data_IF_541821099047
#
_entry.id   IF_541821099047
#
_cell.length_a   1.000
_cell.length_b   1.000
_cell.length_c   1.000
_cell.angle_alpha   90.00
_cell.angle_beta   90.00
_cell.angle_gamma   90.00
#
_symmetry.space_group_name_H-M   'P 1'
#
loop_
_entity.id
_entity.type
_entity.pdbx_description
1 polymer ?
#
# COMPACT_ATOMS: atom_id res chain seq x y z
N UNK A 1 33.01 60.51 47.53
CA UNK A 1 33.25 59.18 46.44
C UNK A 1 33.00 57.91 47.66
N UNK A 2 32.12 57.03 47.09
CA UNK A 2 31.56 55.56 47.06
C UNK A 2 31.20 55.44 48.53
N UNK A 3 29.99 54.20 48.80
CA UNK A 3 29.66 53.74 47.86
C UNK A 3 28.28 52.94 48.39
N UNK A 4 27.13 52.73 47.55
CA UNK A 4 27.57 51.54 47.19
C UNK A 4 25.62 51.00 47.66
N UNK A 5 24.31 50.53 47.22
CA UNK A 5 23.62 49.72 47.72
C UNK A 5 22.96 49.15 46.14
N UNK A 6 22.50 47.90 46.38
CA UNK A 6 21.93 46.92 45.38
C UNK A 6 20.58 47.14 45.30
N UNK A 7 20.35 46.66 43.23
CA UNK A 7 19.15 46.54 42.81
C UNK A 7 18.68 45.54 43.49
N UNK A 8 17.31 45.59 44.05
CA UNK A 8 16.30 44.87 43.91
C UNK A 8 15.82 44.22 42.75
N UNK A 9 15.62 42.59 42.57
CA UNK A 9 15.09 41.92 41.60
C UNK A 9 13.81 42.33 41.36
N UNK A 10 13.15 42.62 40.06
CA UNK A 10 11.77 42.68 39.73
C UNK A 10 11.41 41.30 39.10
N UNK A 11 10.25 40.73 39.94
CA UNK A 11 10.06 39.27 38.94
C UNK A 11 9.19 40.00 37.64
N UNK A 12 9.72 38.91 37.08
CA UNK A 12 9.03 38.33 35.50
C UNK A 12 7.63 38.48 35.75
N UNK A 13 6.89 39.27 35.31
CA UNK A 13 5.03 38.96 35.19
C UNK A 13 4.86 37.22 34.37
N UNK A 14 3.57 37.10 34.42
CA UNK A 14 3.67 35.60 33.64
C UNK A 14 3.07 36.31 31.97
N UNK A 15 3.97 35.50 31.73
CA UNK A 15 4.25 35.11 30.11
C UNK A 15 3.55 33.73 29.49
N UNK A 16 1.93 33.87 29.09
CA UNK A 16 1.60 33.00 28.85
C UNK A 16 2.53 32.29 27.69
N UNK A 17 2.86 31.82 27.81
CA UNK A 17 3.44 30.53 27.23
C UNK A 17 2.56 29.56 26.54
N UNK A 18 0.93 29.82 25.90
CA UNK A 18 0.35 29.06 25.39
C UNK A 18 1.50 27.94 24.21
N UNK A 19 2.27 26.54 25.06
CA UNK A 19 2.75 25.96 24.29
C UNK A 19 1.93 24.63 23.27
N UNK A 20 1.35 25.28 21.94
CA UNK A 20 0.41 24.48 21.10
C UNK A 20 1.31 23.49 21.07
N UNK A 21 0.25 22.19 21.50
CA UNK A 21 0.60 21.13 21.23
C UNK A 21 1.12 21.22 19.17
N UNK A 22 1.94 20.35 19.04
CA UNK A 22 2.36 20.24 17.46
C UNK A 22 1.11 19.65 16.78
N UNK A 23 0.91 19.91 15.67
CA UNK A 23 -0.21 20.24 15.03
C UNK A 23 -0.43 18.61 14.77
N UNK A 24 0.73 17.84 14.91
CA UNK A 24 0.25 16.24 14.96
C UNK A 24 -0.86 15.68 15.43
N UNK A 25 -0.54 15.86 16.96
CA UNK A 25 -1.13 15.29 17.69
C UNK A 25 -2.52 15.67 17.81
N UNK A 26 -3.20 16.94 17.72
CA UNK A 26 -4.46 16.97 17.30
C UNK A 26 -4.56 16.49 16.04
N UNK A 27 -3.98 16.41 14.80
CA UNK A 27 -4.55 15.56 14.22
C UNK A 27 -5.14 14.20 14.17
N UNK A 28 -3.60 13.53 15.25
CA UNK A 28 -4.14 12.01 15.47
C UNK A 28 -4.85 11.53 16.61
N UNK A 29 -5.29 12.78 17.44
CA UNK A 29 -6.53 12.70 17.96
C UNK A 29 -7.99 12.84 17.39
N UNK A 30 -8.07 13.79 16.22
CA UNK A 30 -8.84 13.66 15.49
C UNK A 30 -9.48 12.45 14.81
N UNK A 31 -8.24 11.47 14.01
CA UNK A 31 -8.32 10.20 13.51
C UNK A 31 -8.36 9.38 14.37
N UNK A 32 -8.08 9.41 15.56
CA UNK A 32 -8.27 7.93 16.37
C UNK A 32 -10.21 8.11 17.11
N UNK A 33 -10.43 9.46 17.08
CA UNK A 33 -11.52 9.58 17.00
C UNK A 33 -12.93 8.83 15.91
N UNK A 34 -12.05 8.81 14.76
CA UNK A 34 -12.86 8.49 13.53
C UNK A 34 -12.75 7.45 13.33
N UNK A 35 -11.73 6.42 14.23
CA UNK A 35 -11.67 5.10 14.11
C UNK A 35 -12.63 4.11 15.29
N UNK A 36 -13.80 3.34 14.44
CA UNK A 36 -14.50 2.26 14.70
C UNK A 36 -14.11 1.49 16.11
N UNK A 37 -14.90 2.10 17.39
CA UNK A 37 -14.65 1.32 18.40
C UNK A 37 -14.19 -0.10 18.98
N UNK A 38 -14.52 -0.98 18.49
CA UNK A 38 -14.02 -2.44 18.29
C UNK A 38 -13.96 -3.27 16.83
N UNK A 39 -12.73 -3.00 16.43
CA UNK A 39 -12.15 -3.76 15.58
C UNK A 39 -10.90 -4.88 16.28
N UNK A 40 -10.76 -5.30 15.70
CA UNK A 40 -9.40 -6.24 15.76
C UNK A 40 -7.96 -6.09 15.82
N UNK A 41 -6.88 -5.97 16.75
CA UNK A 41 -5.67 -5.41 16.74
C UNK A 41 -5.07 -5.63 15.11
N UNK A 42 -4.12 -4.39 14.88
CA UNK A 42 -3.55 -3.96 13.89
C UNK A 42 -1.91 -4.82 14.10
N UNK A 43 -1.54 -5.60 13.47
CA UNK A 43 -0.71 -6.32 13.42
C UNK A 43 0.71 -5.51 13.47
N UNK A 44 2.07 -5.53 14.06
CA UNK A 44 3.48 -5.00 13.92
C UNK A 44 3.46 -5.12 12.41
N UNK A 45 3.89 -3.43 12.38
CA UNK A 45 4.58 -3.81 10.44
C UNK A 45 5.75 -4.85 10.03
N UNK A 46 6.59 -5.39 11.11
CA UNK A 46 7.84 -6.35 10.61
C UNK A 46 7.06 -7.31 10.60
N UNK A 47 5.89 -7.60 11.48
CA UNK A 47 5.30 -8.96 11.42
C UNK A 47 4.19 -9.32 10.42
N UNK A 48 3.74 -8.54 9.63
CA UNK A 48 2.46 -8.74 8.57
C UNK A 48 3.06 -8.61 7.16
N UNK A 49 2.48 -8.73 6.22
CA UNK A 49 2.52 -8.53 4.90
C UNK A 49 1.98 -7.35 4.26
N UNK A 50 2.75 -6.22 4.48
CA UNK A 50 2.11 -4.83 4.28
C UNK A 50 1.60 -4.29 3.07
N UNK A 51 0.87 -4.37 2.80
CA UNK A 51 0.00 -3.95 1.20
C UNK A 51 -0.41 -2.70 1.30
N UNK A 52 0.16 -1.50 1.00
CA UNK A 52 -0.03 0.13 0.11
C UNK A 52 -0.24 -0.20 -0.71
N UNK A 53 -2.05 0.93 -0.67
CA UNK A 53 -2.56 1.09 -1.81
C UNK A 53 -2.93 2.69 -1.57
N UNK A 54 -2.84 2.98 -3.35
CA UNK A 54 -3.12 4.67 -3.30
C UNK A 54 -4.88 5.28 -3.11
N UNK A 55 -4.85 6.06 -2.67
CA UNK A 55 -6.74 6.31 -2.32
C UNK A 55 -7.29 6.52 -3.61
N UNK A 56 -6.74 7.02 -4.83
CA UNK A 56 -7.15 6.75 -6.50
C UNK A 56 -7.38 4.98 -7.00
N UNK A 57 -6.37 4.09 -6.77
CA UNK A 57 -6.54 2.74 -6.85
C UNK A 57 -7.65 2.30 -6.01
N UNK A 58 -7.69 2.57 -4.55
CA UNK A 58 -9.01 1.93 -3.75
C UNK A 58 -10.29 2.54 -4.21
N UNK A 59 -10.03 3.70 -4.45
CA UNK A 59 -11.44 5.00 -4.77
C UNK A 59 -11.25 5.24 -6.46
N UNK A 60 -12.52 5.04 -7.03
CA UNK A 60 -12.46 6.37 -8.03
C UNK A 60 -12.57 7.73 -7.86
N UNK A 61 -11.68 8.84 -8.27
CA UNK A 61 -11.64 9.50 -7.61
C UNK A 61 -11.21 10.65 -9.04
N UNK A 62 -11.98 10.54 -10.17
CA UNK A 62 -11.60 10.40 -11.47
C UNK A 62 -12.07 11.80 -11.75
N UNK A 63 -12.99 12.96 -10.91
CA UNK A 63 -13.44 13.74 -11.39
C UNK A 63 -12.97 14.97 -10.15
N UNK A 64 -12.72 14.50 -8.63
CA UNK A 64 -11.54 15.03 -7.68
C UNK A 64 -10.37 15.41 -9.00
N UNK A 65 -9.79 14.51 -9.23
CA UNK A 65 -8.40 14.61 -10.27
C UNK A 65 -8.54 15.72 -10.98
N UNK A 66 -9.92 15.64 -11.69
CA UNK A 66 -10.24 16.82 -12.51
C UNK A 66 -10.49 18.21 -12.38
N UNK A 67 -10.67 18.24 -11.32
CA UNK A 67 -10.92 19.55 -10.47
C UNK A 67 -9.54 19.78 -9.94
N UNK A 68 -8.73 19.17 -9.13
CA UNK A 68 -8.03 19.19 -9.06
C UNK A 68 -6.48 19.97 -10.24
N UNK A 69 -6.68 18.96 -11.11
CA UNK A 69 -5.69 19.29 -12.13
C UNK A 69 -6.16 20.54 -13.16
N UNK A 70 -7.53 21.09 -13.32
CA UNK A 70 -7.67 22.14 -13.88
C UNK A 70 -8.60 23.35 -13.07
N UNK A 71 -8.52 23.08 -12.07
CA UNK A 71 -8.99 24.28 -10.80
C UNK A 71 -8.41 24.32 -10.17
N UNK A 72 -7.23 23.30 -9.88
CA UNK A 72 -6.49 24.05 -8.74
C UNK A 72 -7.08 23.24 -6.94
N UNK A 73 -5.62 23.41 -6.22
CA UNK A 73 -5.61 23.01 -5.03
C UNK A 73 -7.29 23.26 -4.09
N UNK A 74 -7.27 24.71 -4.41
CA UNK A 74 -8.29 25.74 -3.50
C UNK A 74 -10.06 24.78 -4.12
N UNK A 75 -10.08 24.69 -4.76
CA UNK A 75 -11.35 24.47 -6.04
C UNK A 75 -11.67 22.80 -5.45
N UNK A 76 -10.43 21.95 -5.34
CA UNK A 76 -10.52 20.54 -4.89
C UNK A 76 -10.99 20.05 -3.38
N UNK A 77 -9.90 21.41 -2.94
CA UNK A 77 -10.23 21.39 -0.98
C UNK A 77 -11.84 21.57 -0.76
N UNK A 78 -12.33 22.93 -1.57
CA UNK A 78 -13.39 22.78 -1.17
C UNK A 78 -14.86 21.77 -1.86
N UNK A 79 -14.79 21.48 -3.33
CA UNK A 79 -15.32 20.35 -3.61
C UNK A 79 -15.38 19.07 -2.43
N UNK A 80 -14.34 18.69 -1.93
CA UNK A 80 -14.14 17.34 -1.09
C UNK A 80 -14.91 17.79 0.39
N UNK A 81 -14.90 19.23 0.64
CA UNK A 81 -15.39 19.58 1.56
C UNK A 81 -17.05 19.63 2.03
N UNK A 82 -17.18 20.07 0.79
CA UNK A 82 -19.11 19.65 0.35
C UNK A 82 -19.14 18.78 0.07
N UNK A 83 -18.79 17.65 -0.08
CA UNK A 83 -18.93 16.32 -0.69
C UNK A 83 -18.58 15.50 0.93
N UNK A 84 -18.09 15.80 1.56
CA UNK A 84 -17.44 14.74 2.84
C UNK A 84 -18.05 13.55 3.30
N UNK A 85 -19.38 13.48 3.58
CA UNK A 85 -20.29 12.52 3.48
C UNK A 85 -21.09 11.15 1.97
N UNK A 86 -20.43 11.92 1.75
CA UNK A 86 -20.53 11.41 0.18
C UNK A 86 -19.37 9.88 -0.25
N UNK A 87 -19.43 9.17 -0.24
CA UNK A 87 -19.05 7.72 -0.11
C UNK A 87 -18.10 7.86 -1.03
N UNK A 88 -16.91 7.64 -1.84
CA UNK A 88 -16.23 7.90 -3.27
C UNK A 88 -16.73 6.02 -3.76
N UNK A 89 -17.28 6.06 -4.83
CA UNK A 89 -17.35 4.82 -5.50
C UNK A 89 -16.06 3.47 -5.79
N UNK A 90 -16.38 2.72 -5.16
CA UNK A 90 -15.30 1.18 -5.47
C UNK A 90 -14.31 1.60 -6.69
N UNK A 91 -13.17 1.89 -6.44
CA UNK A 91 -11.91 1.85 -7.38
C UNK A 91 -11.34 0.27 -8.00
N UNK A 92 -10.33 0.00 -8.80
CA UNK A 92 -9.98 -0.78 -9.48
C UNK A 92 -9.28 -1.79 -8.48
N UNK A 93 -8.81 -1.41 -7.11
CA UNK A 93 -7.88 -2.18 -6.48
C UNK A 93 -8.86 -2.65 -5.51
N UNK A 94 -9.97 -2.39 -4.93
CA UNK A 94 -11.34 -2.35 -4.31
C UNK A 94 -11.29 -3.85 -4.19
N UNK A 95 -11.85 -4.96 -5.22
CA UNK A 95 -12.20 -5.67 -4.35
C UNK A 95 -10.65 -6.94 -4.31
N UNK A 96 -9.49 -6.39 -4.61
CA UNK A 96 -8.21 -7.20 -4.18
C UNK A 96 -8.39 -6.62 -2.54
N UNK A 97 -8.34 -5.69 -2.28
CA UNK A 97 -8.59 -5.42 -0.95
C UNK A 97 -9.55 -6.29 0.13
N UNK A 98 -10.54 -6.32 -0.54
CA UNK A 98 -11.96 -7.49 0.39
C UNK A 98 -11.25 -9.13 0.11
N UNK A 99 -10.66 -9.22 -0.89
CA UNK A 99 -10.04 -10.54 -0.91
C UNK A 99 -8.56 -10.56 0.07
N UNK A 100 -8.37 -9.52 0.37
CA UNK A 100 -7.32 -9.61 1.29
C UNK A 100 -8.12 -9.65 2.43
N UNK A 101 -8.95 -9.08 3.07
CA UNK A 101 -9.81 -9.03 4.48
C UNK A 101 -10.20 -10.17 4.75
N UNK A 102 -10.97 -10.97 3.39
CA UNK A 102 -11.81 -12.27 3.44
C UNK A 102 -10.58 -13.56 3.89
N UNK A 103 -9.18 -13.10 3.84
CA UNK A 103 -8.15 -14.06 4.03
C UNK A 103 -7.52 -13.85 5.11
N UNK A 104 -7.38 -12.28 5.85
CA UNK A 104 -7.23 -12.32 6.93
C UNK A 104 -8.32 -12.73 8.14
N UNK A 105 -9.85 -12.43 7.59
CA UNK A 105 -10.49 -13.49 8.57
C UNK A 105 -10.58 -14.52 8.85
N UNK A 106 -10.19 -15.29 7.69
CA UNK A 106 -10.12 -16.98 8.24
C UNK A 106 -8.46 -17.05 8.93
N UNK A 107 -6.70 -16.32 8.72
CA UNK A 107 -5.83 -16.12 9.14
C UNK A 107 -6.59 -16.30 10.63
N UNK A 108 -7.38 -14.97 10.84
CA UNK A 108 -7.27 -14.28 12.30
C UNK A 108 -8.07 -15.76 13.07
N UNK A 109 -9.51 -16.54 12.42
CA UNK A 109 -10.32 -17.59 13.09
C UNK A 109 -9.09 -18.88 13.33
N UNK A 110 -8.35 -19.09 12.17
CA UNK A 110 -7.46 -20.19 12.26
C UNK A 110 -6.30 -20.11 13.50
N UNK A 111 -5.83 -18.59 13.93
CA UNK A 111 -4.40 -18.28 14.68
C UNK A 111 -5.02 -17.13 15.04
N UNK A 112 -5.79 -16.99 16.55
CA UNK A 112 -6.10 -15.57 17.24
C UNK A 112 -4.81 -14.55 17.21
N UNK A 113 -4.46 -15.23 17.70
CA UNK A 113 -3.10 -14.57 18.36
C UNK A 113 -1.64 -14.38 17.88
N UNK A 114 -2.15 -14.96 16.25
CA UNK A 114 -1.09 -14.52 15.09
C UNK A 114 -1.28 -13.10 14.15
N UNK A 115 0.46 -11.98 14.19
CA UNK A 115 0.46 -11.36 13.89
C UNK A 115 0.45 -11.62 12.11
N UNK A 116 0.49 -12.42 11.56
CA UNK A 116 1.42 -12.85 10.10
C UNK A 116 0.17 -12.98 9.00
N UNK A 117 -0.53 -11.63 9.08
CA UNK A 117 -1.58 -11.60 8.39
C UNK A 117 -1.48 -10.73 7.14
N UNK A 118 -1.94 -10.09 6.46
CA UNK A 118 -1.70 -8.90 5.46
C UNK A 118 -2.30 -7.59 6.45
N UNK A 119 -1.61 -6.51 6.29
CA UNK A 119 -1.55 -4.99 6.78
C UNK A 119 -1.86 -3.80 5.85
N UNK A 120 -2.77 -3.87 5.63
CA UNK A 120 -3.48 -2.98 4.20
C UNK A 120 -3.30 -1.34 4.93
N UNK A 121 -2.41 -0.29 3.94
CA UNK A 121 -1.78 0.60 4.49
C UNK A 121 -2.42 1.79 3.30
N UNK A 122 -3.13 2.69 3.79
CA UNK A 122 -3.58 3.59 2.69
C UNK A 122 -2.75 4.99 2.33
N UNK A 123 -2.59 5.00 1.43
CA UNK A 123 -1.22 6.27 1.01
C UNK A 123 -2.23 7.32 0.30
N UNK A 124 -2.30 8.26 0.96
CA UNK A 124 -2.72 9.67 -0.34
C UNK A 124 -1.59 10.80 -0.67
N UNK A 125 -1.48 11.25 -1.40
CA UNK A 125 -1.18 12.58 -1.56
C UNK A 125 -2.02 13.98 -1.70
N UNK A 126 -3.33 13.87 -1.17
CA UNK A 126 -4.03 14.29 -0.82
C UNK A 126 -3.65 15.31 0.59
N UNK A 127 -4.35 16.67 1.04
CA UNK A 127 -3.87 17.24 1.96
C UNK A 127 -4.81 16.35 2.98
N UNK A 128 -4.61 16.94 4.29
CA UNK A 128 -4.84 16.04 5.60
C UNK A 128 -6.37 16.58 5.60
N UNK A 129 -6.83 17.76 5.19
CA UNK A 129 -8.11 18.50 5.18
C UNK A 129 -9.45 17.85 4.29
N UNK A 130 -8.72 17.10 3.20
CA UNK A 130 -9.78 16.19 2.21
C UNK A 130 -9.81 14.54 2.69
N UNK A 131 -8.73 14.34 3.90
CA UNK A 131 -9.06 12.78 4.85
C UNK A 131 -10.55 12.52 4.84
N UNK A 132 -11.38 13.02 5.48
CA UNK A 132 -12.31 13.04 6.57
C UNK A 132 -13.23 12.03 4.79
N UNK A 133 -13.45 12.52 3.91
CA UNK A 133 -14.28 11.78 2.92
C UNK A 133 -14.04 10.23 2.88
N UNK A 134 -12.58 10.14 2.94
CA UNK A 134 -11.77 9.13 2.71
C UNK A 134 -11.95 8.04 3.39
N UNK A 135 -11.85 8.41 4.84
CA UNK A 135 -12.11 7.68 5.91
C UNK A 135 -13.46 7.54 5.97
N UNK A 136 -14.60 8.28 5.76
CA UNK A 136 -16.12 7.94 5.60
C UNK A 136 -16.48 6.82 4.68
N UNK A 137 -16.02 7.03 3.60
CA UNK A 137 -15.77 5.81 2.52
C UNK A 137 -15.14 4.53 2.85
N UNK A 138 -14.30 4.92 3.55
CA UNK A 138 -13.39 3.14 4.31
C UNK A 138 -14.60 2.41 5.16
N UNK A 139 -15.64 3.49 5.93
CA UNK A 139 -16.33 3.14 6.93
C UNK A 139 -17.71 2.67 6.26
N UNK A 140 -18.15 3.54 5.47
CA UNK A 140 -19.09 3.35 4.64
C UNK A 140 -18.95 2.02 3.96
N UNK A 141 -17.81 1.17 3.74
CA UNK A 141 -17.52 -0.38 3.06
C UNK A 141 -17.30 -0.61 3.49
N UNK A 142 -17.18 -1.37 5.36
CA UNK A 142 -16.46 -1.13 6.47
C UNK A 142 -14.89 -2.00 5.95
N UNK A 143 -14.32 -1.66 5.33
CA UNK A 143 -12.68 -1.85 5.16
C UNK A 143 -12.21 -1.64 6.57
N UNK A 144 -11.51 -2.82 7.02
CA UNK A 144 -10.29 -2.79 7.73
C UNK A 144 -9.00 -2.32 7.77
N UNK A 145 -9.22 -0.58 7.50
CA UNK A 145 -7.86 -0.28 7.15
C UNK A 145 -7.57 0.56 8.02
N UNK A 146 -6.69 0.48 9.19
CA UNK A 146 -5.93 1.46 10.23
C UNK A 146 -5.10 2.28 10.08
N UNK A 147 -4.00 2.09 9.21
CA UNK A 147 -3.18 3.11 8.83
C UNK A 147 -3.28 3.72 7.40
N UNK A 148 -3.08 5.02 7.64
CA UNK A 148 -2.88 6.30 7.11
C UNK A 148 -2.09 6.95 7.06
N UNK A 149 -2.06 6.94 5.54
CA UNK A 149 -0.32 8.09 5.64
C UNK A 149 -0.90 8.89 4.17
N UNK A 150 -0.77 10.56 4.83
CA UNK A 150 -1.12 11.78 4.06
C UNK A 150 0.36 12.56 3.64
N UNK A 151 0.54 12.49 2.81
CA UNK A 151 1.87 13.20 2.01
C UNK A 151 1.82 14.46 1.99
N UNK A 152 0.84 14.94 1.97
CA UNK A 152 0.37 16.34 1.70
C UNK A 152 1.10 16.89 -0.04
N UNK A 153 1.21 16.49 -1.14
CA UNK A 153 1.85 16.40 -2.20
C UNK A 153 3.40 16.03 -2.36
N UNK A 154 4.27 15.24 -1.19
CA UNK A 154 5.12 14.95 -1.01
C UNK A 154 5.52 13.62 -2.03
N UNK A 155 6.42 13.07 -1.93
CA UNK A 155 6.89 11.64 -2.75
C UNK A 155 6.67 10.79 -1.56
N UNK A 156 5.58 9.47 -1.38
CA UNK A 156 5.35 8.38 -0.51
C UNK A 156 6.10 6.89 -0.42
N UNK A 157 7.66 7.60 -1.38
CA UNK A 157 8.37 6.57 -0.77
C UNK A 157 9.31 6.45 0.26
N UNK A 158 9.30 7.49 1.66
CA UNK A 158 10.02 7.09 2.34
C UNK A 158 9.00 6.40 3.24
N UNK A 159 7.48 6.50 3.25
CA UNK A 159 6.89 6.25 4.36
C UNK A 159 6.76 5.10 3.83
N UNK A 160 6.78 4.31 2.62
CA UNK A 160 6.79 2.96 1.90
C UNK A 160 7.67 2.22 2.66
N UNK A 161 9.37 2.97 2.51
CA UNK A 161 10.30 2.29 3.14
C UNK A 161 9.97 2.13 4.58
N UNK A 162 9.23 2.72 5.53
CA UNK A 162 9.46 3.20 7.04
C UNK A 162 8.04 1.96 7.22
N UNK A 163 7.27 1.87 6.35
CA UNK A 163 6.39 0.99 6.65
C UNK A 163 6.79 -0.67 6.27
N UNK A 164 8.10 -1.43 5.53
CA UNK A 164 8.36 -2.12 5.44
C UNK A 164 7.34 -2.60 4.32
N UNK A 165 6.88 -1.80 3.29
CA UNK A 165 5.80 -2.24 2.21
C UNK A 165 6.54 -3.46 1.28
N UNK A 166 5.85 -4.49 1.56
CA UNK A 166 5.92 -5.74 0.94
C UNK A 166 5.21 -6.12 -0.86
N UNK A 167 4.15 -4.32 -1.17
CA UNK A 167 3.44 -4.37 -2.06
C UNK A 167 2.86 -3.45 -2.08
N UNK A 168 3.38 -2.07 -3.33
CA UNK A 168 2.79 -1.11 -3.60
C UNK A 168 2.16 -0.57 -4.46
N UNK A 169 0.30 -0.75 -4.70
CA UNK A 169 -0.28 -0.29 -5.78
C UNK A 169 -0.71 1.14 -5.64
N UNK A 170 -0.93 1.10 -7.27
CA UNK A 170 -1.20 2.76 -7.06
C UNK A 170 -1.74 2.88 -8.51
N UNK A 171 -2.66 3.99 -8.70
CA UNK A 171 -3.34 4.61 -10.28
C UNK A 171 -2.27 5.25 -10.66
N UNK A 172 -1.16 6.21 -10.88
CA UNK A 172 -0.02 6.49 -10.72
C UNK A 172 1.19 6.04 -11.10
N UNK A 173 1.57 5.81 -12.18
CA UNK A 173 2.52 5.24 -12.80
C UNK A 173 3.96 5.66 -12.99
N UNK A 174 3.76 7.30 -12.37
CA UNK A 174 5.33 8.29 -11.72
C UNK A 174 5.49 7.14 -10.58
N UNK A 175 4.76 7.66 -9.85
CA UNK A 175 4.49 6.95 -7.94
C UNK A 175 5.06 5.83 -8.09
N UNK A 176 4.61 4.57 -9.24
CA UNK A 176 5.21 3.57 -9.28
C UNK A 176 6.45 3.37 -9.76
N UNK A 177 6.68 3.95 -10.62
CA UNK A 177 8.10 4.06 -11.32
C UNK A 177 9.23 4.56 -10.35
N UNK A 178 8.93 5.94 -9.04
CA UNK A 178 9.96 5.70 -8.14
C UNK A 178 9.64 4.69 -7.22
N UNK A 179 8.90 4.19 -6.79
CA UNK A 179 8.75 3.45 -5.92
C UNK A 179 9.72 2.21 -6.45
N UNK A 180 10.04 1.50 -7.49
CA UNK A 180 10.52 0.73 -8.40
C UNK A 180 11.71 0.88 -7.87
N UNK A 181 12.17 2.25 -8.87
CA UNK A 181 13.73 2.57 -8.38
C UNK A 181 14.34 2.57 -7.00
N UNK A 182 13.64 2.54 -6.06
CA UNK A 182 14.15 2.27 -4.27
C UNK A 182 13.98 1.22 -4.21
N UNK A 183 13.66 0.15 -4.96
CA UNK A 183 13.81 -1.33 -4.46
C UNK A 183 12.50 -1.61 -3.82
N UNK A 184 11.27 -1.17 -4.19
CA UNK A 184 9.85 -0.92 -3.83
C UNK A 184 9.46 -2.01 -4.60
N UNK A 185 8.57 -2.76 -3.87
CA UNK A 185 7.90 -4.14 -5.10
C UNK A 185 6.74 -3.19 -5.23
N UNK A 186 6.19 -3.10 -6.54
CA UNK A 186 5.14 -2.00 -6.75
C UNK A 186 4.80 -2.17 -7.88
N UNK A 187 3.48 -1.88 -8.58
CA UNK A 187 2.45 -2.23 -9.68
C UNK A 187 1.34 -1.00 -9.89
N UNK A 188 1.15 -0.11 -11.28
CA UNK A 188 0.20 0.45 -11.41
C UNK A 188 -1.11 -0.59 -11.79
N UNK A 189 -2.17 0.08 -11.54
CA UNK A 189 -3.65 -0.53 -10.83
C UNK A 189 -4.18 0.52 -12.37
N UNK A 190 -4.88 -0.33 -13.15
CA UNK A 190 -5.25 0.36 -13.88
C UNK A 190 -7.04 0.07 -14.30
N UNK A 191 -7.69 1.01 -14.40
CA UNK A 191 -9.27 1.16 -14.43
C UNK A 191 -9.49 0.08 -15.31
N UNK A 192 -10.63 -1.43 -15.01
CA UNK A 192 -10.49 -2.27 -16.02
C UNK A 192 -11.70 -1.39 -16.99
N UNK A 193 -11.65 -1.50 -18.39
CA UNK A 193 -12.54 -1.00 -19.54
C UNK A 193 -14.02 -1.29 -19.09
N UNK A 194 -14.19 -2.51 -18.69
CA UNK A 194 -15.37 -3.33 -18.07
C UNK A 194 -15.51 -3.71 -16.85
N UNK A 195 -16.52 -3.50 -15.93
CA UNK A 195 -16.95 -4.17 -14.79
C UNK A 195 -16.93 -5.86 -14.79
N UNK A 196 -15.33 -6.00 -13.87
CA UNK A 196 -15.04 -7.30 -14.27
C UNK A 196 -15.70 -7.63 -12.52
N UNK A 197 -16.52 -8.70 -12.88
CA UNK A 197 -16.74 -9.32 -11.50
C UNK A 197 -16.18 -10.32 -11.11
N UNK A 198 -15.32 -10.20 -9.74
CA UNK A 198 -14.15 -11.09 -9.18
C UNK A 198 -14.57 -11.20 -7.89
N UNK A 199 -14.10 -12.38 -7.86
CA UNK A 199 -14.69 -13.10 -6.48
C UNK A 199 -14.20 -12.56 -5.48
N UNK A 200 -14.22 -11.84 -4.35
CA UNK A 200 -13.94 -11.25 -3.03
C UNK A 200 -13.28 -12.11 -2.07
N UNK A 201 -13.72 -12.94 -2.04
CA UNK A 201 -13.85 -14.31 -0.58
C UNK A 201 -12.52 -15.14 -1.18
N UNK A 202 -11.72 -14.86 -2.20
CA UNK A 202 -10.42 -16.00 -2.69
C UNK A 202 -9.88 -14.39 -3.60
N UNK A 203 -8.43 -14.78 -2.81
CA UNK A 203 -7.33 -13.83 -3.01
C UNK A 203 -6.16 -14.71 -4.31
N UNK A 204 -6.97 -14.43 -6.05
CA UNK A 204 -6.01 -15.11 -6.48
C UNK A 204 -4.85 -14.22 -7.31
N UNK A 205 -3.45 -14.39 -6.97
CA UNK A 205 -2.77 -13.96 -8.06
C UNK A 205 -1.85 -14.50 -8.84
N UNK A 206 -1.79 -14.31 -10.27
CA UNK A 206 -1.05 -14.78 -11.43
C UNK A 206 -0.18 -14.21 -11.42
N UNK A 207 1.01 -14.71 -11.47
CA UNK A 207 2.58 -13.90 -11.69
C UNK A 207 3.20 -14.00 -12.96
N UNK A 208 3.66 -13.56 -13.61
CA UNK A 208 4.68 -13.63 -14.91
C UNK A 208 5.55 -14.00 -14.39
N UNK A 209 6.40 -15.06 -14.73
CA UNK A 209 7.58 -15.90 -14.16
C UNK A 209 8.48 -15.23 -15.14
N UNK A 210 8.55 -15.13 -16.32
CA UNK A 210 9.59 -14.53 -17.16
C UNK A 210 10.48 -13.33 -17.35
N UNK A 211 8.99 -12.32 -16.68
CA UNK A 211 9.54 -10.47 -16.37
C UNK A 211 9.55 -9.97 -14.43
N UNK A 212 8.57 -11.05 -14.12
CA UNK A 212 8.39 -10.13 -12.52
C UNK A 212 8.98 -11.02 -11.36
N UNK A 213 9.01 -12.38 -11.56
CA UNK A 213 9.67 -13.23 -10.48
C UNK A 213 11.04 -12.93 -10.87
N UNK A 214 11.63 -12.82 -11.82
CA UNK A 214 12.96 -12.77 -12.47
C UNK A 214 13.51 -12.36 -13.14
N UNK A 215 14.80 -11.39 -13.15
CA UNK A 215 14.98 -9.82 -13.30
C UNK A 215 15.16 -9.98 -14.87
N UNK A 216 14.37 -8.88 -15.47
CA UNK A 216 14.42 -8.53 -16.89
C UNK A 216 15.36 -8.86 -17.82
N UNK A 217 16.93 -8.90 -17.12
CA UNK A 217 18.27 -8.91 -18.03
C UNK A 217 17.93 -9.72 -19.47
N UNK A 218 17.32 -11.27 -18.99
CA UNK A 218 17.09 -11.94 -20.16
C UNK A 218 16.07 -11.62 -21.12
N UNK A 219 14.82 -11.05 -21.15
CA UNK A 219 13.79 -10.18 -22.22
C UNK A 219 14.61 -8.79 -22.46
N UNK A 220 15.78 -7.83 -22.06
CA UNK A 220 16.83 -6.90 -22.47
C UNK A 220 17.59 -7.52 -23.65
N UNK A 221 18.34 -8.46 -23.37
CA UNK A 221 19.31 -9.56 -24.54
C UNK A 221 18.19 -10.04 -25.54
N UNK A 222 17.29 -10.24 -25.55
CA UNK A 222 16.31 -10.39 -26.40
C UNK A 222 15.66 -9.44 -27.23
N UNK A 223 15.28 -8.34 -26.56
CA UNK A 223 15.01 -7.04 -27.41
C UNK A 223 16.33 -6.53 -27.77
N UNK A 224 17.40 -6.68 -27.08
CA UNK A 224 18.95 -6.03 -27.81
C UNK A 224 18.97 -6.76 -28.87
N UNK A 225 19.41 -7.99 -29.31
CA UNK A 225 20.06 -8.88 -29.51
C UNK A 225 19.69 -9.88 -30.42
N UNK A 226 18.08 -10.32 -30.60
CA UNK A 226 17.32 -11.32 -30.84
C UNK A 226 17.75 -12.78 -30.36
N UNK A 227 16.57 -13.28 -30.87
CA UNK A 227 16.46 -14.72 -30.36
C UNK A 227 17.92 -15.63 -30.25
N UNK A 228 18.86 -15.70 -31.15
CA UNK A 228 19.92 -16.28 -31.44
C UNK A 228 20.64 -15.98 -30.03
N UNK A 229 20.93 -14.51 -29.68
CA UNK A 229 21.72 -14.96 -28.53
C UNK A 229 21.10 -15.01 -27.24
N UNK A 230 20.07 -15.12 -27.26
CA UNK A 230 18.90 -15.46 -26.00
C UNK A 230 19.37 -16.76 -25.73
N UNK A 231 19.35 -17.57 -27.09
CA UNK A 231 19.68 -19.10 -26.86
C UNK A 231 21.46 -19.67 -26.40
N UNK A 232 22.08 -18.89 -26.97
CA UNK A 232 23.42 -18.63 -26.45
C UNK A 232 23.85 -18.18 -24.81
N UNK A 233 22.77 -17.39 -24.44
CA UNK A 233 22.79 -16.32 -23.04
C UNK A 233 21.97 -17.68 -22.01
N UNK A 234 21.23 -18.04 -22.80
CA UNK A 234 20.89 -19.20 -21.33
C UNK A 234 21.44 -20.19 -21.29
N UNK A 235 21.86 -21.12 -22.32
CA UNK A 235 22.42 -22.44 -22.60
C UNK A 235 24.16 -21.66 -21.84
N UNK A 236 24.06 -20.68 -21.79
CA UNK A 236 25.91 -20.16 -21.25
C UNK A 236 25.24 -20.48 -19.66
N UNK A 237 24.30 -19.74 -18.80
CA UNK A 237 23.78 -19.22 -17.77
C UNK A 237 22.66 -20.45 -16.67
N UNK A 238 22.41 -21.29 -17.39
CA UNK A 238 21.71 -22.28 -17.13
C UNK A 238 21.49 -22.61 -15.45
N UNK A 239 22.51 -22.97 -15.20
CA UNK A 239 23.22 -22.98 -13.74
C UNK A 239 22.84 -21.75 -12.69
N UNK A 240 22.74 -20.55 -13.34
CA UNK A 240 23.20 -19.36 -12.69
C UNK A 240 21.65 -18.81 -12.56
N UNK A 241 21.11 -18.62 -11.23
CA UNK A 241 19.92 -18.61 -11.04
C UNK A 241 19.58 -16.83 -11.29
N UNK A 242 18.93 -16.55 -12.14
CA UNK A 242 18.39 -15.20 -12.34
C UNK A 242 17.93 -14.30 -11.08
N UNK A 243 18.94 -13.20 -10.92
CA UNK A 243 18.44 -12.12 -10.09
C UNK A 243 17.43 -11.99 -10.21
N UNK A 244 16.73 -11.83 -8.98
CA UNK A 244 15.42 -11.60 -7.88
C UNK A 244 14.45 -10.98 -8.58
N UNK A 245 13.35 -11.09 -9.55
CA UNK A 245 12.39 -10.08 -9.37
C UNK A 245 11.86 -8.96 -8.38
N UNK A 246 11.06 -8.23 -8.62
CA UNK A 246 10.68 -6.48 -7.41
C UNK A 246 9.44 -7.24 -6.64
N UNK A 247 8.59 -8.54 -7.16
CA UNK A 247 7.55 -8.77 -6.69
C UNK A 247 7.75 -10.61 -5.82
N UNK A 248 9.63 -10.46 -5.90
CA UNK A 248 9.64 -12.48 -5.05
C UNK A 248 9.10 -12.67 -3.74
N UNK A 249 9.48 -11.27 -3.41
CA UNK A 249 9.36 -11.00 -1.75
C UNK A 249 7.72 -11.35 -1.03
N UNK A 250 7.27 -10.16 -2.39
CA UNK A 250 5.72 -10.69 -2.05
C UNK A 250 5.17 -12.22 -2.53
N UNK A 251 5.82 -12.35 -3.35
CA UNK A 251 5.10 -14.02 -3.19
C UNK A 251 6.06 -14.94 -2.33
N UNK A 252 6.95 -14.95 -2.26
CA UNK A 252 7.02 -15.43 -0.76
C UNK A 252 6.48 -15.81 0.27
N UNK A 253 5.81 -14.22 0.72
CA UNK A 253 4.73 -13.85 1.81
C UNK A 253 3.41 -14.37 1.23
N UNK A 254 3.06 -14.71 0.14
CA UNK A 254 1.81 -15.63 -0.26
C UNK A 254 2.04 -16.92 -0.01
N UNK A 255 3.17 -17.69 -0.32
CA UNK A 255 3.54 -19.08 0.14
C UNK A 255 3.94 -19.02 1.35
N UNK A 256 3.84 -18.14 2.50
CA UNK A 256 4.42 -18.46 4.00
C UNK A 256 2.56 -18.70 4.05
N UNK A 257 2.01 -17.71 4.05
CA UNK A 257 0.41 -17.72 4.26
C UNK A 257 -0.33 -19.14 3.73
N UNK A 258 -0.40 -19.18 2.40
CA UNK A 258 -0.36 -20.92 2.14
C UNK A 258 -0.14 -21.52 2.85
N UNK A 259 1.35 -21.90 3.80
CA UNK A 259 1.47 -22.94 4.44
C UNK A 259 0.67 -23.31 6.07
N UNK A 260 0.60 -21.86 6.35
CA UNK A 260 -0.44 -21.95 7.36
C UNK A 260 -1.69 -22.69 7.04
N UNK A 261 -2.37 -22.37 6.27
CA UNK A 261 -3.87 -23.07 5.86
C UNK A 261 -3.30 -25.18 6.00
N UNK A 262 -2.24 -24.85 5.04
CA UNK A 262 -1.82 -26.37 4.69
C UNK A 262 -1.65 -26.97 6.12
N UNK A 263 -1.23 -26.35 7.27
CA UNK A 263 -0.43 -27.21 8.27
C UNK A 263 -2.06 -27.43 9.35
N UNK A 264 -2.94 -26.52 8.93
CA UNK A 264 -4.32 -27.23 9.44
C UNK A 264 -5.21 -27.96 8.51
N UNK A 265 -4.50 -29.03 7.39
CA UNK A 265 -5.47 -29.81 6.73
C UNK A 265 -6.41 -28.88 5.39
N UNK A 266 -5.91 -27.46 5.46
CA UNK A 266 -7.20 -26.78 4.52
C UNK A 266 -6.57 -26.24 3.26
N UNK A 267 -5.76 -27.10 3.16
CA UNK A 267 -4.92 -27.26 1.45
C UNK A 267 -6.20 -26.74 0.45
N UNK A 268 -7.18 -27.20 0.20
CA UNK A 268 -7.99 -27.00 -1.22
C UNK A 268 -8.93 -26.13 -0.86
N UNK A 269 -9.21 -25.64 0.81
CA UNK A 269 -9.86 -24.64 1.29
C UNK A 269 -9.23 -23.50 1.32
N UNK A 270 -7.69 -23.30 1.49
CA UNK A 270 -6.78 -22.23 0.95
C UNK A 270 -7.69 -21.01 0.38
N UNK A 271 -8.13 -19.60 0.86
CA UNK A 271 -8.43 -18.78 0.11
C UNK A 271 -7.54 -17.72 -0.47
N UNK A 272 -6.21 -18.31 -0.71
CA UNK A 272 -5.34 -18.00 -1.12
C UNK A 272 -4.43 -18.94 -2.53
N UNK A 273 -4.87 -18.31 -3.76
CA UNK A 273 -4.46 -19.09 -5.11
C UNK A 273 -3.58 -18.21 -6.20
N UNK A 274 -1.93 -19.07 -5.72
CA UNK A 274 -0.89 -18.52 -6.67
C UNK A 274 -0.78 -19.11 -8.24
N UNK A 275 -0.91 -18.76 -9.50
CA UNK A 275 -0.70 -19.23 -10.14
C UNK A 275 0.40 -18.51 -11.13
N UNK A 276 0.97 -19.69 -12.01
CA UNK A 276 2.44 -19.14 -12.57
C UNK A 276 2.42 -19.04 -13.46
N UNK A 277 2.48 -18.02 -14.72
CA UNK A 277 2.21 -17.82 -16.08
C UNK A 277 3.95 -17.57 -16.68
N UNK A 278 4.12 -18.64 -17.35
CA UNK A 278 5.45 -18.33 -18.34
C UNK A 278 5.26 -18.52 -19.44
N UNK A 279 6.12 -17.77 -20.61
CA UNK A 279 6.07 -18.43 -21.85
C UNK A 279 7.21 -19.59 -21.84
N UNK A 280 8.14 -20.38 -21.50
CA UNK A 280 8.17 -20.82 -21.40
C UNK A 280 7.77 -22.70 -21.75
N UNK A 281 7.74 -23.44 -22.72
CA UNK A 281 7.12 -24.45 -23.31
C UNK A 281 7.54 -25.51 -21.94
N UNK A 282 5.90 -26.04 -21.96
CA UNK A 282 6.41 -27.32 -20.77
C UNK A 282 6.95 -28.17 -20.82
N UNK A 283 7.55 -28.62 -22.31
CA UNK A 283 8.58 -29.37 -22.42
C UNK A 283 10.23 -28.48 -21.94
N UNK A 284 10.35 -27.87 -21.48
CA UNK A 284 11.31 -27.24 -21.21
C UNK A 284 11.43 -26.95 -19.63
N UNK A 285 10.98 -28.04 -18.27
CA UNK A 285 10.57 -27.58 -17.63
C UNK A 285 12.32 -28.09 -16.88
N UNK A 286 12.83 -26.85 -15.93
CA UNK A 286 14.08 -27.32 -15.28
C UNK A 286 15.22 -27.09 -15.17
#
# INVERSE_FOLDING_TARGET
MEPGQPREAREPGPGAETTAAPRWEESKTFYDNLSPKKKPKSPKPQNAVTIAVSSRALFRMDEEQRIYMEQGVEEYVRYQLEHENEPFSPGPAFPFVKALEAVNKRLRELYPDSEDIFDIVLMTNNHAQVGVRLINSINHYDLFIERFCMTGGNSPICYLKAYHTNLYLSADAEKVREAIDEGIAAATIFSPSRDVVVSQNQLRVAFDGDAVLFSDESERIVKAHGLDRFFEHEKAHENKPLAQGPLKGFLEALGRLQKKFYSKGLRLECPIRTYLVTARSAASSG
#
